data_IF_466628767329
#
_entry.id   IF_466628767329
#
_cell.length_a   1.000
_cell.length_b   1.000
_cell.length_c   1.000
_cell.angle_alpha   90.00
_cell.angle_beta   90.00
_cell.angle_gamma   90.00
#
_symmetry.space_group_name_H-M   'P 1'
#
loop_
_entity.id
_entity.type
_entity.pdbx_description
1 polymer ?
#
# COMPACT_ATOMS: atom_id res chain seq x y z
N UNK A 1 -17.86 -3.52 -17.37
CA UNK A 1 -17.57 -2.22 -16.75
C UNK A 1 -16.38 -1.32 -17.10
N UNK A 2 -16.35 -0.34 -17.33
CA UNK A 2 -15.69 0.44 -17.79
C UNK A 2 -14.55 1.16 -16.91
N UNK A 3 -12.98 1.70 -17.16
CA UNK A 3 -12.27 2.23 -16.10
C UNK A 3 -13.06 3.53 -15.96
N UNK A 4 -13.56 4.01 -16.85
CA UNK A 4 -14.14 5.38 -17.25
C UNK A 4 -15.02 5.68 -16.06
N UNK A 5 -15.95 4.40 -15.97
CA UNK A 5 -16.82 4.72 -15.19
C UNK A 5 -16.58 5.04 -13.56
N UNK A 6 -15.01 4.86 -13.21
CA UNK A 6 -14.99 5.53 -12.00
C UNK A 6 -13.92 6.95 -11.76
N UNK A 7 -14.18 7.92 -13.05
CA UNK A 7 -13.52 9.28 -13.22
C UNK A 7 -14.13 10.09 -12.16
N UNK A 8 -13.72 10.56 -11.52
CA UNK A 8 -14.15 12.03 -11.43
C UNK A 8 -12.71 12.90 -11.11
N UNK A 9 -13.67 14.16 -11.36
CA UNK A 9 -12.48 15.30 -11.01
C UNK A 9 -11.66 15.51 -10.19
N UNK A 10 -10.67 15.49 -10.13
CA UNK A 10 -9.44 16.13 -9.14
C UNK A 10 -8.85 16.63 -9.21
N UNK A 11 -8.89 18.18 -8.96
CA UNK A 11 -7.86 19.10 -8.60
C UNK A 11 -6.88 18.95 -7.74
N UNK A 12 -5.40 19.03 -8.60
CA UNK A 12 -3.88 18.46 -8.37
C UNK A 12 -3.80 19.39 -6.77
N UNK A 13 -4.30 20.16 -6.69
CA UNK A 13 -4.20 21.12 -5.47
C UNK A 13 -4.37 20.09 -4.03
N UNK A 14 -5.60 19.01 -4.43
CA UNK A 14 -5.90 18.46 -3.25
C UNK A 14 -5.04 16.75 -2.86
N UNK A 15 -3.93 17.10 -3.58
CA UNK A 15 -3.00 15.84 -4.04
C UNK A 15 -2.33 16.44 -2.88
N UNK A 16 -2.71 15.50 -1.86
CA UNK A 16 -0.53 16.14 -0.72
C UNK A 16 0.14 15.39 -0.91
N UNK A 17 1.22 16.76 -1.15
CA UNK A 17 2.73 16.58 -0.91
C UNK A 17 3.69 15.99 0.17
N UNK A 18 3.06 16.75 1.19
CA UNK A 18 3.57 16.83 2.52
C UNK A 18 2.54 16.09 3.64
N UNK A 19 3.01 15.07 4.59
CA UNK A 19 2.58 14.42 5.38
C UNK A 19 2.41 15.83 6.44
N UNK A 20 0.79 15.82 7.22
CA UNK A 20 0.69 16.29 8.92
C UNK A 20 1.66 16.43 9.60
N UNK A 21 2.26 17.42 10.41
CA UNK A 21 3.09 17.33 11.52
C UNK A 21 2.27 16.28 12.69
N UNK A 22 0.97 16.65 12.89
CA UNK A 22 0.76 14.95 13.71
C UNK A 22 0.19 14.51 12.30
N UNK A 23 -0.01 12.94 12.30
CA UNK A 23 -0.16 12.01 11.40
C UNK A 23 -1.99 12.02 12.05
N UNK A 24 -1.81 11.87 13.28
CA UNK A 24 -3.29 11.52 13.80
C UNK A 24 -4.29 12.62 13.53
N UNK A 25 -4.14 13.77 13.32
CA UNK A 25 -4.80 15.21 13.01
C UNK A 25 -5.39 15.46 11.40
N UNK A 26 -5.52 14.41 10.67
CA UNK A 26 -5.90 14.06 9.34
C UNK A 26 -7.30 14.18 9.41
N UNK A 27 -8.26 14.88 8.39
CA UNK A 27 -9.43 14.32 8.56
C UNK A 27 -10.59 13.18 8.64
N UNK A 28 -11.31 12.69 8.90
CA UNK A 28 -11.98 11.19 8.31
C UNK A 28 -13.22 11.52 7.89
N UNK A 29 -13.46 11.15 6.78
CA UNK A 29 -15.01 10.85 6.13
C UNK A 29 -15.62 9.56 6.83
N UNK A 30 -16.77 9.77 7.32
CA UNK A 30 -17.07 8.28 7.89
C UNK A 30 -18.36 7.97 7.00
N UNK A 31 -18.10 7.06 6.05
CA UNK A 31 -19.63 6.43 5.17
C UNK A 31 -20.51 5.17 5.98
N UNK A 32 -21.49 5.06 6.15
CA UNK A 32 -22.09 4.34 6.74
C UNK A 32 -22.44 3.76 5.01
N UNK A 33 -22.33 2.41 4.91
CA UNK A 33 -22.92 2.10 3.43
C UNK A 33 -23.89 1.80 3.28
N UNK A 34 -24.56 1.15 4.20
CA UNK A 34 -26.37 0.97 4.57
C UNK A 34 -26.95 2.19 3.80
N UNK A 35 -27.40 3.02 5.10
CA UNK A 35 -27.81 4.41 4.43
C UNK A 35 -27.42 5.08 3.91
N UNK A 36 -25.88 5.24 3.53
CA UNK A 36 -25.17 6.16 2.54
C UNK A 36 -24.86 7.66 3.38
N UNK A 37 -25.00 7.71 4.76
CA UNK A 37 -25.00 9.28 5.81
C UNK A 37 -23.16 9.21 5.49
N UNK A 38 -23.04 10.26 5.46
CA UNK A 38 -21.76 10.82 5.48
C UNK A 38 -21.47 11.50 7.13
N UNK A 39 -20.59 11.65 7.28
CA UNK A 39 -19.86 12.17 8.81
C UNK A 39 -18.25 12.72 8.21
N UNK A 40 -18.39 13.87 9.04
CA UNK A 40 -17.22 14.86 8.69
C UNK A 40 -16.42 14.63 9.83
N UNK A 41 -15.07 14.10 10.29
CA UNK A 41 -14.72 13.98 11.65
C UNK A 41 -12.85 14.24 11.86
N UNK A 42 -12.21 13.78 12.48
CA UNK A 42 -10.93 14.24 12.35
C UNK A 42 -10.37 12.32 12.54
N UNK A 43 -9.15 11.95 12.67
CA UNK A 43 -8.82 10.25 12.73
C UNK A 43 -8.86 10.32 13.90
N UNK A 44 -8.47 10.60 15.27
CA UNK A 44 -8.59 10.48 16.58
C UNK A 44 -9.92 9.87 16.61
N UNK A 45 -10.65 10.61 16.31
CA UNK A 45 -12.71 9.78 16.47
C UNK A 45 -12.40 8.49 16.14
N UNK A 46 -11.68 8.05 15.54
CA UNK A 46 -12.01 6.42 14.99
C UNK A 46 -11.95 5.70 16.23
N UNK A 47 -11.86 6.04 17.32
CA UNK A 47 -12.04 5.41 18.62
C UNK A 47 -13.67 5.22 18.62
N UNK A 48 -14.23 6.18 18.36
CA UNK A 48 -15.48 6.36 18.50
C UNK A 48 -16.84 4.99 17.94
N UNK A 49 -15.76 4.77 16.35
CA UNK A 49 -16.31 4.19 15.53
C UNK A 49 -16.02 2.07 15.94
N UNK A 50 -15.20 1.79 16.55
CA UNK A 50 -14.54 0.72 16.73
C UNK A 50 -15.53 0.53 18.26
N UNK A 51 -15.88 -0.99 18.19
CA UNK A 51 -15.99 -1.65 19.45
C UNK A 51 -15.42 -2.56 20.06
N UNK A 52 -15.40 -2.70 21.77
CA UNK A 52 -14.37 -3.97 21.98
C UNK A 52 -15.44 -5.09 21.81
N UNK A 53 -13.83 -6.28 21.53
CA UNK A 53 -14.02 -7.40 20.35
C UNK A 53 -13.49 -6.98 19.07
N UNK A 54 -13.55 -6.32 18.42
CA UNK A 54 -13.44 -5.93 16.95
C UNK A 54 -11.89 -6.32 16.47
N UNK A 55 -11.88 -6.55 15.39
CA UNK A 55 -10.29 -7.30 15.61
C UNK A 55 -10.04 -5.85 14.17
N UNK A 56 -8.50 -4.90 14.30
CA UNK A 56 -8.18 -4.32 13.85
C UNK A 56 -6.69 -4.78 13.15
N UNK A 57 -7.10 -5.27 11.72
CA UNK A 57 -6.05 -5.77 11.25
C UNK A 57 -5.30 -4.87 10.38
N UNK A 58 -3.50 -4.68 10.33
CA UNK A 58 -2.77 -3.92 9.47
C UNK A 58 -1.89 -4.73 9.17
N UNK A 59 -1.15 -4.30 8.04
CA UNK A 59 -0.20 -4.52 7.36
C UNK A 59 1.40 -3.81 8.01
N UNK A 60 2.11 -4.94 8.40
CA UNK A 60 3.29 -4.33 9.27
C UNK A 60 4.79 -4.79 8.21
N UNK A 61 4.67 -4.44 6.89
CA UNK A 61 5.72 -4.48 6.19
C UNK A 61 6.26 -2.95 5.89
N UNK A 62 7.73 -3.14 5.88
CA UNK A 62 8.59 -1.88 6.25
C UNK A 62 8.83 -1.35 4.75
N UNK A 63 8.92 -0.33 4.25
CA UNK A 63 9.61 0.24 3.29
C UNK A 63 10.97 0.54 3.32
N UNK A 64 11.50 -0.50 1.98
CA UNK A 64 13.31 -0.81 2.25
C UNK A 64 13.71 0.81 1.21
N UNK A 65 14.34 1.79 1.82
CA UNK A 65 15.01 2.79 0.39
C UNK A 65 15.34 2.35 -0.89
N UNK A 66 14.33 1.89 -1.57
CA UNK A 66 14.79 0.85 -2.65
C UNK A 66 15.06 1.99 -4.33
N UNK A 67 15.53 3.01 -4.09
CA UNK A 67 16.00 4.03 -5.10
C UNK A 67 17.21 3.49 -4.75
N UNK A 68 17.53 3.97 -6.23
CA UNK A 68 19.45 4.06 -6.36
C UNK A 68 19.29 4.60 -7.45
N UNK A 69 20.72 5.73 -7.09
CA UNK A 69 21.03 6.54 -8.25
C UNK A 69 22.65 5.84 -8.68
N UNK A 70 23.10 5.66 -9.49
CA UNK A 70 24.67 5.18 -9.92
C UNK A 70 24.38 5.56 -11.51
N UNK A 71 26.14 5.33 -11.70
CA UNK A 71 26.44 5.76 -12.90
C UNK A 71 27.07 4.46 -13.71
N UNK A 72 26.83 4.19 -14.88
CA UNK A 72 27.53 3.13 -15.74
C UNK A 72 29.47 2.91 -15.85
N UNK A 73 29.42 1.74 -15.46
CA UNK A 73 31.02 1.90 -15.35
C UNK A 73 31.73 2.58 -16.47
N UNK A 74 31.20 1.87 -17.71
CA UNK A 74 31.75 1.95 -19.08
C UNK A 74 31.63 3.45 -19.62
N UNK A 75 30.34 4.44 -19.62
CA UNK A 75 30.31 5.64 -20.23
C UNK A 75 30.05 6.44 -19.28
N UNK A 76 29.90 6.31 -17.58
CA UNK A 76 29.90 7.49 -16.58
C UNK A 76 28.18 7.97 -16.55
N UNK A 77 26.96 7.20 -17.46
CA UNK A 77 25.85 7.74 -17.62
C UNK A 77 25.06 7.75 -16.78
N UNK A 78 24.53 8.79 -16.02
CA UNK A 78 23.48 8.57 -14.54
C UNK A 78 22.19 7.39 -15.20
N UNK A 79 21.98 6.47 -13.59
CA UNK A 79 20.87 5.07 -14.04
C UNK A 79 20.54 5.77 -12.70
N UNK A 80 18.85 5.69 -12.66
CA UNK A 80 17.75 5.67 -11.49
C UNK A 80 17.78 4.06 -11.47
N UNK A 81 17.38 3.12 -10.42
CA UNK A 81 17.02 2.29 -10.14
C UNK A 81 16.30 1.97 -9.25
N UNK A 82 15.23 1.22 -9.46
CA UNK A 82 14.62 0.99 -8.22
C UNK A 82 14.20 -0.61 -7.93
N UNK A 83 14.65 -0.97 -6.50
CA UNK A 83 14.34 -2.39 -6.00
C UNK A 83 12.38 -2.69 -6.30
N UNK A 84 12.43 -3.92 -6.90
CA UNK A 84 10.94 -4.64 -6.81
C UNK A 84 10.71 -5.71 -5.74
N UNK A 85 11.58 -6.28 -6.35
CA UNK A 85 11.51 -8.05 -5.89
C UNK A 85 12.89 -9.02 -5.65
N UNK A 86 13.54 -8.98 -4.42
CA UNK A 86 14.53 -9.57 -3.68
C UNK A 86 14.19 -11.17 -4.32
N UNK A 87 15.38 -11.90 -4.99
CA UNK A 87 15.36 -13.16 -5.68
C UNK A 87 16.78 -14.07 -4.88
N UNK A 88 16.80 -15.25 -5.55
CA UNK A 88 17.98 -16.22 -4.64
C UNK A 88 19.06 -15.34 -5.75
N UNK A 89 20.47 -14.89 -4.69
CA UNK A 89 21.87 -14.79 -5.18
C UNK A 89 22.18 -13.63 -5.18
N UNK A 90 21.25 -12.67 -4.68
CA UNK A 90 21.79 -11.30 -4.72
C UNK A 90 21.43 -10.42 -5.51
N UNK A 91 20.26 -11.70 -6.63
CA UNK A 91 19.50 -10.93 -7.85
C UNK A 91 18.35 -9.96 -7.51
N UNK A 92 18.42 -8.92 -8.07
CA UNK A 92 17.02 -8.27 -7.79
C UNK A 92 16.08 -7.88 -9.14
N UNK A 93 14.97 -8.67 -8.76
CA UNK A 93 13.91 -7.54 -10.05
C UNK A 93 13.83 -5.85 -9.62
N UNK A 94 14.11 -5.08 -11.05
CA UNK A 94 14.03 -4.02 -10.73
C UNK A 94 13.75 -3.26 -11.82
N UNK A 95 13.08 -1.73 -11.97
CA UNK A 95 13.16 -0.60 -12.60
C UNK A 95 13.54 -0.15 -13.11
N UNK A 96 14.78 0.39 -14.00
CA UNK A 96 15.53 1.10 -14.50
C UNK A 96 15.50 2.16 -15.52
N UNK A 97 16.25 3.38 -15.19
CA UNK A 97 15.19 4.62 -15.95
C UNK A 97 17.09 5.56 -16.20
N UNK A 98 17.24 5.57 -17.54
CA UNK A 98 16.44 5.63 -18.80
C UNK A 98 16.67 3.76 -19.12
N UNK A 99 15.64 3.31 -19.57
CA UNK A 99 15.91 1.93 -19.62
C UNK A 99 16.62 1.35 -21.10
N UNK A 100 16.94 2.62 -21.81
CA UNK A 100 17.68 2.29 -23.46
C UNK A 100 19.11 1.81 -22.71
N UNK A 101 19.71 2.52 -21.85
CA UNK A 101 21.02 2.65 -21.48
C UNK A 101 21.52 1.43 -20.53
N UNK A 102 20.74 1.05 -19.83
CA UNK A 102 20.52 -0.46 -19.16
C UNK A 102 20.25 -2.03 -19.66
N UNK A 103 21.04 -2.02 -20.73
CA UNK A 103 20.71 -3.45 -21.57
C UNK A 103 21.93 -4.35 -20.80
N UNK A 104 21.47 -5.90 -21.11
CA UNK A 104 21.94 -6.67 -20.45
C UNK A 104 23.62 -6.83 -20.65
N UNK A 105 24.24 -7.14 -19.59
CA UNK A 105 25.94 -6.77 -19.14
C UNK A 105 26.02 -5.62 -19.01
N UNK A 106 25.14 -4.46 -18.88
CA UNK A 106 25.52 -3.29 -18.36
C UNK A 106 25.93 -3.55 -16.71
N UNK A 107 27.06 -2.68 -16.53
CA UNK A 107 27.44 -2.20 -15.02
C UNK A 107 27.51 -1.16 -14.13
N UNK A 108 26.57 -1.15 -13.32
CA UNK A 108 26.10 -0.07 -12.78
C UNK A 108 27.03 0.24 -10.54
N UNK A 109 27.74 1.22 -10.82
CA UNK A 109 28.26 1.59 -9.72
C UNK A 109 27.51 2.50 -8.74
N UNK A 110 27.54 2.38 -7.67
CA UNK A 110 26.94 2.68 -6.78
C UNK A 110 27.35 3.26 -5.58
N UNK A 111 27.67 4.69 -5.08
CA UNK A 111 28.46 5.15 -3.78
C UNK A 111 29.67 4.69 -4.27
N UNK A 112 30.26 5.04 -4.97
CA UNK A 112 31.94 4.97 -5.90
C UNK A 112 32.27 3.71 -5.41
N UNK A 113 31.49 2.79 -5.69
CA UNK A 113 31.66 1.28 -6.04
C UNK A 113 31.17 0.39 -4.43
N UNK A 114 30.84 1.02 -3.79
CA UNK A 114 30.42 0.79 -2.78
C UNK A 114 29.28 -0.37 -2.72
N UNK A 115 28.59 -0.04 -3.90
CA UNK A 115 27.78 -1.59 -4.46
C UNK A 115 27.95 -1.24 -5.86
N UNK A 116 27.73 -2.67 -6.51
CA UNK A 116 27.77 -2.60 -8.56
C UNK A 116 26.70 -3.45 -8.27
N UNK A 117 26.16 -3.37 -9.49
CA UNK A 117 25.33 -4.60 -10.30
C UNK A 117 25.21 -4.45 -11.28
N UNK A 118 25.30 -5.41 -12.02
CA UNK A 118 24.97 -6.42 -13.18
C UNK A 118 23.77 -6.38 -13.81
N UNK A 119 23.34 -5.75 -15.32
CA UNK A 119 22.04 -6.21 -15.58
C UNK A 119 22.42 -7.62 -16.46
N UNK A 120 21.59 -8.80 -15.76
CA UNK A 120 22.25 -10.03 -16.36
C UNK A 120 21.00 -10.34 -17.02
N UNK A 121 19.55 -9.54 -17.19
CA UNK A 121 18.75 -10.06 -17.81
C UNK A 121 17.45 -8.79 -18.27
N UNK A 122 17.00 -8.97 -19.60
CA UNK A 122 15.69 -7.82 -19.80
C UNK A 122 14.42 -8.05 -19.85
N UNK A 123 13.84 -8.67 -19.07
CA UNK A 123 12.10 -8.87 -19.09
C UNK A 123 11.08 -8.26 -20.06
N UNK A 124 10.23 -9.07 -20.65
CA UNK A 124 9.15 -8.72 -21.78
C UNK A 124 8.75 -7.33 -21.00
N UNK A 125 8.01 -7.62 -20.01
CA UNK A 125 7.33 -5.92 -19.30
C UNK A 125 8.64 -4.68 -18.95
N UNK A 126 9.96 -5.26 -19.67
CA UNK A 126 10.58 -4.24 -19.18
C UNK A 126 11.14 -3.96 -17.92
N UNK A 127 11.07 -4.99 -16.95
CA UNK A 127 11.92 -5.07 -15.90
C UNK A 127 13.51 -5.57 -16.36
N UNK A 128 14.25 -4.84 -15.17
CA UNK A 128 15.38 -5.99 -15.75
C UNK A 128 16.13 -6.55 -14.39
N UNK A 129 16.71 -7.74 -14.33
CA UNK A 129 17.29 -8.60 -13.29
C UNK A 129 18.62 -7.96 -13.13
N UNK A 130 18.86 -7.20 -11.92
CA UNK A 130 20.46 -6.81 -11.56
C UNK A 130 21.21 -8.06 -10.39
N UNK A 131 21.66 -8.53 -10.57
CA UNK A 131 23.18 -9.34 -9.61
C UNK A 131 23.97 -8.27 -9.43
N UNK A 132 24.03 -8.24 -7.81
CA UNK A 132 24.30 -6.94 -7.31
C UNK A 132 25.59 -7.48 -6.47
N UNK A 133 26.63 -7.31 -6.33
CA UNK A 133 28.48 -7.31 -5.80
C UNK A 133 28.56 -6.69 -4.24
N UNK A 134 28.90 -6.23 -3.46
CA UNK A 134 28.71 -5.48 -2.18
C UNK A 134 29.61 -6.89 -1.25
N UNK A 135 30.64 -5.61 0.06
CA UNK A 135 30.55 -6.39 1.02
C UNK A 135 29.83 -5.91 2.26
N UNK A 136 29.81 -6.85 3.35
CA UNK A 136 28.61 -6.55 4.00
C UNK A 136 28.09 -6.81 4.23
N UNK A 137 26.61 -5.86 4.63
CA UNK A 137 25.49 -6.09 5.12
C UNK A 137 24.80 -5.20 3.58
N UNK A 138 23.70 -5.83 2.55
CA UNK A 138 23.03 -4.95 1.78
C UNK A 138 21.93 -4.62 2.22
N UNK A 139 21.40 -4.40 3.31
CA UNK A 139 20.26 -3.80 4.05
C UNK A 139 21.00 -2.58 4.48
N UNK A 140 22.77 -2.35 5.31
CA UNK A 140 23.47 -1.08 5.86
C UNK A 140 23.60 -0.69 4.39
N UNK A 141 24.09 -0.95 3.14
CA UNK A 141 24.09 -0.42 2.09
C UNK A 141 23.21 0.67 1.66
N UNK A 142 21.68 -0.78 1.69
CA UNK A 142 21.06 0.30 1.36
C UNK A 142 20.44 1.64 1.85
N UNK A 143 20.57 1.50 3.23
CA UNK A 143 20.30 2.83 4.32
C UNK A 143 21.17 3.74 3.86
N UNK A 144 22.31 3.54 3.55
CA UNK A 144 23.47 4.87 3.09
C UNK A 144 23.18 4.96 1.82
N UNK A 145 23.02 4.17 0.62
CA UNK A 145 22.83 4.67 -0.93
C UNK A 145 21.00 4.75 -0.93
N UNK A 146 20.54 4.27 -0.37
CA UNK A 146 19.14 4.42 -0.96
C UNK A 146 18.28 5.48 -0.68
N UNK A 147 17.15 5.41 -1.40
CA UNK A 147 16.20 7.09 -1.19
C UNK A 147 14.90 5.64 -0.77
N UNK A 148 13.90 6.53 -0.09
CA UNK A 148 12.72 6.30 -0.09
C UNK A 148 12.02 6.61 -1.52
N UNK A 149 11.35 4.73 -1.86
CA UNK A 149 10.51 5.27 -3.05
C UNK A 149 9.67 5.91 -2.83
N UNK A 150 8.84 6.72 -2.92
CA UNK A 150 8.00 7.96 -2.87
C UNK A 150 6.89 7.80 -4.54
N UNK A 151 5.40 7.47 -4.36
CA UNK A 151 4.69 7.43 -5.52
C UNK A 151 5.18 8.83 -6.77
N UNK A 152 4.79 8.55 -7.28
CA UNK A 152 4.92 9.44 -8.24
C UNK A 152 4.60 10.60 -8.83
N UNK A 153 3.04 11.09 -8.18
CA UNK A 153 2.74 11.89 -7.37
C UNK A 153 3.21 12.76 -6.34
N UNK A 154 4.30 12.16 -5.36
CA UNK A 154 4.76 13.31 -4.63
C UNK A 154 5.90 13.79 -5.26
N UNK A 155 6.27 14.76 -5.42
CA UNK A 155 6.88 15.60 -6.09
C UNK A 155 8.35 15.89 -4.97
N UNK A 156 7.44 16.58 -4.16
CA UNK A 156 8.41 17.09 -2.62
C UNK A 156 9.56 15.89 -2.11
N UNK A 157 10.32 16.24 -2.13
CA UNK A 157 11.48 15.57 -0.86
C UNK A 157 11.01 15.92 0.40
N UNK A 158 11.05 14.57 1.04
CA UNK A 158 11.01 14.45 2.55
C UNK A 158 11.67 14.67 3.38
N UNK A 159 11.63 15.58 4.48
CA UNK A 159 12.43 16.04 5.13
C UNK A 159 13.01 14.96 5.90
N UNK A 160 11.87 14.01 6.27
CA UNK A 160 12.51 12.81 7.38
C UNK A 160 11.62 11.63 7.06
N UNK A 161 12.86 11.11 6.29
CA UNK A 161 12.28 9.25 5.68
C UNK A 161 11.24 8.64 6.17
N UNK A 162 11.05 8.59 7.62
CA UNK A 162 10.34 7.99 8.75
C UNK A 162 8.99 8.49 8.48
N UNK A 163 8.53 9.57 7.98
CA UNK A 163 7.09 10.00 7.38
C UNK A 163 6.34 9.22 6.58
N UNK A 164 6.95 7.86 5.80
CA UNK A 164 6.55 7.40 4.86
C UNK A 164 6.89 6.36 5.60
N UNK A 165 6.54 5.70 6.81
CA UNK A 165 6.56 4.14 7.08
C UNK A 165 5.68 4.30 8.56
N UNK A 166 4.82 3.36 8.98
CA UNK A 166 3.97 2.99 9.56
C UNK A 166 4.85 2.90 11.04
N UNK A 167 4.39 3.36 12.17
CA UNK A 167 4.77 3.35 13.43
C UNK A 167 5.16 1.95 13.98
N UNK A 168 4.30 0.56 12.96
CA UNK A 168 4.03 -0.70 13.82
C UNK A 168 4.63 -1.46 12.14
N UNK A 169 5.73 -0.25 11.29
CA UNK A 169 6.41 -1.61 10.51
C UNK A 169 7.56 -2.37 10.95
N UNK A 170 7.35 -3.27 10.62
CA UNK A 170 8.54 -4.54 11.27
C UNK A 170 9.27 -5.46 9.49
N UNK A 171 8.28 -5.67 9.08
CA UNK A 171 9.12 -6.69 8.01
C UNK A 171 9.44 -6.10 6.34
N UNK A 172 10.63 -5.93 6.55
CA UNK A 172 11.35 -4.83 5.11
C UNK A 172 11.13 -5.82 3.68
N UNK A 173 10.97 -5.32 2.68
CA UNK A 173 10.83 -5.89 1.89
C UNK A 173 9.72 -4.67 0.69
N UNK A 174 8.90 -4.00 1.08
CA UNK A 174 7.58 -3.26 0.29
C UNK A 174 9.07 -2.06 -0.21
N UNK A 175 8.08 -1.70 -1.13
CA UNK A 175 8.29 -0.24 -2.39
C UNK A 175 7.53 0.46 -1.93
N UNK A 176 6.50 0.29 -1.31
CA UNK A 176 5.61 1.41 -0.28
C UNK A 176 5.32 1.28 0.41
N UNK A 177 4.74 2.40 1.40
CA UNK A 177 3.91 2.31 2.50
C UNK A 177 2.79 1.39 2.47
N UNK A 178 1.89 0.88 3.51
CA UNK A 178 0.53 0.83 3.78
C UNK A 178 0.14 2.13 4.35
N UNK A 179 -0.58 3.24 3.09
CA UNK A 179 -0.62 4.37 3.74
C UNK A 179 -1.56 4.96 4.89
N UNK A 180 -2.99 4.03 4.50
CA UNK A 180 -3.82 4.04 5.70
C UNK A 180 -3.27 3.78 6.93
N UNK A 181 -2.01 2.82 7.07
CA UNK A 181 -1.65 3.03 8.92
C UNK A 181 -0.84 4.09 8.92
N UNK A 182 -0.22 5.46 8.00
CA UNK A 182 0.42 6.15 8.63
C UNK A 182 -0.62 7.33 9.36
N UNK A 183 -1.67 6.97 9.51
CA UNK A 183 -2.79 8.00 10.22
C UNK A 183 -2.46 7.49 12.03
N UNK A 184 -1.92 6.43 11.79
CA UNK A 184 -1.91 5.90 13.21
C UNK A 184 -1.16 6.35 14.38
N UNK A 185 -0.80 6.51 15.70
CA UNK A 185 -0.02 6.62 16.44
C UNK A 185 0.08 5.32 17.64
N UNK A 186 1.23 5.28 18.33
CA UNK A 186 1.55 4.43 19.21
C UNK A 186 0.23 4.67 20.30
N UNK A 187 0.22 5.91 20.79
CA UNK A 187 -1.16 6.51 21.70
C UNK A 187 -2.61 6.24 21.10
N UNK A 188 -2.77 6.10 19.98
CA UNK A 188 -3.76 5.84 18.99
C UNK A 188 -4.55 4.26 19.60
N UNK A 189 -3.26 3.61 19.09
CA UNK A 189 -3.61 2.15 19.26
C UNK A 189 -3.64 1.95 20.25
N UNK A 190 -3.14 2.30 22.00
CA UNK A 190 -3.03 1.75 22.98
C UNK A 190 -4.76 2.57 23.55
N UNK A 191 -5.25 3.46 22.99
CA UNK A 191 -6.42 3.74 23.38
C UNK A 191 -7.43 2.31 22.99
N UNK A 192 -7.30 2.51 21.66
CA UNK A 192 -8.27 1.05 21.17
C UNK A 192 -7.97 -0.34 21.65
N UNK A 193 -6.71 -0.60 22.18
CA UNK A 193 -6.32 -1.73 22.94
C UNK A 193 -6.94 -1.51 24.37
N UNK A 194 -7.13 -0.36 25.06
CA UNK A 194 -7.83 -0.01 26.37
C UNK A 194 -9.07 -0.04 26.23
N UNK A 195 -9.67 0.48 25.17
CA UNK A 195 -11.78 0.08 24.68
C UNK A 195 -11.55 -1.44 24.06
N UNK A 196 -10.55 -2.28 24.37
CA UNK A 196 -10.68 -3.31 24.06
C UNK A 196 -10.75 -4.46 22.47
N UNK A 197 -10.41 -3.28 21.78
CA UNK A 197 -10.09 -3.73 20.17
C UNK A 197 -9.08 -4.59 20.22
N UNK A 198 -9.00 -5.46 19.48
CA UNK A 198 -8.32 -6.36 19.44
C UNK A 198 -6.67 -6.17 18.02
N UNK A 199 -5.88 -6.18 18.29
CA UNK A 199 -4.85 -5.78 17.08
C UNK A 199 -4.25 -7.10 16.78
N UNK A 200 -3.96 -7.45 15.43
CA UNK A 200 -3.54 -8.14 14.21
C UNK A 200 -2.95 -7.64 13.53
N UNK A 201 -1.91 -8.22 12.86
CA UNK A 201 -0.60 -8.28 11.85
C UNK A 201 -0.88 -8.73 11.12
N UNK A 202 -0.95 -8.88 9.27
CA UNK A 202 -0.59 -9.28 8.10
C UNK A 202 0.75 -8.78 7.59
N UNK A 203 1.22 -9.14 6.76
CA UNK A 203 2.32 -8.95 5.67
C UNK A 203 2.04 -8.96 4.38
N UNK A 204 2.24 -7.65 3.53
CA UNK A 204 2.13 -7.61 2.05
C UNK A 204 2.72 -7.06 1.65
N UNK A 205 3.79 -7.27 1.07
CA UNK A 205 5.11 -6.17 0.52
C UNK A 205 4.52 -5.47 -0.77
N UNK A 206 4.56 -4.29 -0.63
CA UNK A 206 3.49 -3.47 -1.82
C UNK A 206 4.48 -2.88 -3.01
N UNK A 207 4.15 -3.52 -4.30
CA UNK A 207 4.79 -3.15 -5.29
C UNK A 207 4.52 -1.91 -5.96
N UNK A 208 5.62 -1.63 -6.44
CA UNK A 208 4.99 -0.21 -7.12
C UNK A 208 4.17 -0.22 -8.51
N UNK A 209 3.63 -1.47 -8.99
CA UNK A 209 2.73 -1.72 -9.88
C UNK A 209 1.27 -1.16 -9.52
N UNK A 210 1.09 -0.55 -7.73
CA UNK A 210 -0.11 -0.13 -7.04
C UNK A 210 -0.53 1.12 -7.53
N UNK A 211 0.99 2.03 -8.43
CA UNK A 211 0.91 3.32 -8.60
C UNK A 211 1.05 3.69 -9.95
N UNK A 212 0.47 2.24 -10.81
CA UNK A 212 0.08 2.21 -12.27
C UNK A 212 -0.38 2.40 -12.91
N UNK A 213 -1.31 3.58 -13.95
CA UNK A 213 -2.89 3.49 -14.14
C UNK A 213 -3.26 1.98 -14.75
N UNK A 214 -4.67 2.12 -14.79
CA UNK A 214 -4.98 0.80 -15.65
C UNK A 214 -4.99 1.48 -16.86
N UNK A 215 -4.52 0.35 -17.44
CA UNK A 215 -4.34 0.80 -19.10
C UNK A 215 -5.63 0.23 -20.05
N UNK A 216 -6.24 -0.33 -19.21
CA UNK A 216 -7.56 -1.22 -20.03
C UNK A 216 -8.77 -0.59 -20.21
N UNK A 217 -9.34 -0.57 -21.10
CA UNK A 217 -11.12 0.08 -21.02
C UNK A 217 -12.17 -0.94 -20.14
N UNK A 218 -12.14 -2.23 -20.05
CA UNK A 218 -12.57 -2.96 -19.98
C UNK A 218 -12.09 -3.35 -18.89
N UNK A 219 -12.45 -3.32 -17.10
CA UNK A 219 -11.87 -3.76 -15.96
C UNK A 219 -11.91 -4.78 -15.95
N UNK A 220 -12.40 -5.73 -16.31
CA UNK A 220 -12.33 -7.34 -16.10
C UNK A 220 -10.97 -8.02 -16.64
N UNK A 221 -10.19 -6.76 -18.01
CA UNK A 221 -9.21 -7.43 -18.40
C UNK A 221 -7.97 -7.15 -17.74
N UNK A 222 -8.03 -6.31 -16.93
CA UNK A 222 -6.69 -5.65 -15.95
C UNK A 222 -6.38 -7.20 -15.30
N UNK A 223 -4.92 -7.00 -15.07
CA UNK A 223 -3.89 -8.00 -14.48
C UNK A 223 -3.74 -7.34 -13.73
N UNK A 224 -3.61 -7.67 -12.09
CA UNK A 224 -2.87 -7.14 -11.33
C UNK A 224 -1.57 -7.20 -11.04
N UNK A 225 -0.69 -6.71 -10.48
CA UNK A 225 0.87 -7.02 -10.14
C UNK A 225 0.91 -8.33 -9.37
N UNK A 226 1.70 -8.95 -9.05
CA UNK A 226 1.87 -9.91 -7.92
C UNK A 226 2.68 -9.32 -6.67
N UNK A 227 2.26 -9.81 -5.57
CA UNK A 227 2.57 -8.97 -4.59
C UNK A 227 2.39 -10.06 -3.59
N UNK A 228 4.29 -10.54 -2.97
CA UNK A 228 3.85 -11.53 -1.77
C UNK A 228 3.07 -11.20 -0.62
N UNK A 229 2.49 -11.84 0.16
CA UNK A 229 2.06 -11.70 1.17
C UNK A 229 2.35 -12.58 2.42
N UNK A 230 2.21 -12.95 3.68
CA UNK A 230 2.44 -13.34 4.69
C UNK A 230 1.22 -13.26 5.71
N UNK A 231 0.78 -14.42 6.54
CA UNK A 231 -0.22 -14.55 7.79
C UNK A 231 0.26 -15.85 8.92
N UNK A 232 0.55 -15.04 9.94
CA UNK A 232 1.36 -16.21 10.81
C UNK A 232 0.21 -16.92 11.27
N UNK A 233 0.64 -18.25 12.06
CA UNK A 233 -0.54 -18.82 12.26
C UNK A 233 -0.92 -18.22 13.76
N UNK A 234 -0.33 -17.46 14.20
CA UNK A 234 -0.74 -16.86 15.94
C UNK A 234 -2.05 -15.44 15.45
N UNK A 235 -1.48 -14.85 14.53
CA UNK A 235 -2.70 -13.60 13.62
C UNK A 235 -3.37 -14.65 12.94
N UNK A 236 -3.31 -15.48 12.17
CA UNK A 236 -5.01 -16.27 11.56
C UNK A 236 -6.06 -16.73 12.37
N UNK A 237 -5.34 -17.64 14.02
CA UNK A 237 -5.87 -17.91 15.03
C UNK A 237 -6.52 -16.89 15.75
N UNK A 238 -6.09 -15.57 16.11
CA UNK A 238 -6.30 -14.23 16.70
C UNK A 238 -7.69 -13.80 15.90
N UNK A 239 -7.22 -13.80 14.85
CA UNK A 239 -8.26 -12.88 13.53
C UNK A 239 -9.51 -14.08 13.28
N UNK A 240 -9.13 -14.65 13.30
CA UNK A 240 -10.50 -16.13 13.39
C UNK A 240 -11.35 -16.27 14.58
N UNK A 241 -10.87 -16.38 15.93
CA UNK A 241 -11.38 -16.04 17.22
C UNK A 241 -12.01 -14.53 17.26
N UNK A 242 -11.85 -13.11 16.91
CA UNK A 242 -12.31 -12.43 16.89
C UNK A 242 -13.81 -12.42 16.37
N UNK A 243 -13.61 -13.26 14.87
CA UNK A 243 -14.68 -13.43 14.41
C UNK A 243 -15.71 -14.17 14.54
N UNK A 244 -15.29 -15.42 15.13
CA UNK A 244 -16.51 -16.21 15.85
C UNK A 244 -17.01 -15.95 17.31
N UNK A 245 -16.29 -14.87 18.00
CA UNK A 245 -16.80 -14.40 19.23
C UNK A 245 -17.57 -13.14 18.30
N UNK A 246 -18.23 -12.64 17.56
CA UNK A 246 -19.02 -11.23 16.72
C UNK A 246 -18.27 -10.46 16.59
N UNK A 247 -17.15 -10.54 16.95
CA UNK A 247 -16.29 -8.98 16.58
C UNK A 247 -16.07 -9.09 15.38
N UNK A 248 -16.13 -7.52 14.53
CA UNK A 248 -16.09 -7.00 13.19
C UNK A 248 -14.32 -7.06 12.59
N UNK A 249 -13.97 -7.66 11.66
CA UNK A 249 -13.04 -7.54 11.44
C UNK A 249 -12.92 -6.22 10.55
N UNK A 250 -11.74 -5.38 11.16
CA UNK A 250 -11.68 -4.03 10.55
C UNK A 250 -10.11 -4.37 9.78
N UNK A 251 -10.16 -3.53 8.80
CA UNK A 251 -8.67 -3.46 7.71
C UNK A 251 -8.24 -2.19 7.81
N UNK A 252 -7.39 -2.11 7.69
CA UNK A 252 -6.12 -0.71 7.86
C UNK A 252 -5.73 -0.98 6.47
N UNK A 253 -6.47 -0.41 5.41
CA UNK A 253 -5.73 -0.40 4.07
C UNK A 253 -6.16 -1.54 3.13
N UNK A 254 -6.22 -0.95 2.26
CA UNK A 254 -6.43 -2.25 1.28
C UNK A 254 -5.51 -3.37 0.71
N UNK A 255 -4.01 -2.75 1.11
CA UNK A 255 -3.50 -4.07 1.56
C UNK A 255 -3.80 -5.32 2.45
N UNK A 256 -4.41 -5.03 3.45
CA UNK A 256 -4.77 -5.88 4.58
C UNK A 256 -5.84 -6.46 3.90
N UNK A 257 -6.69 -5.59 3.11
CA UNK A 257 -7.77 -6.10 2.89
C UNK A 257 -7.36 -7.36 1.55
N UNK A 258 -6.02 -6.68 0.61
CA UNK A 258 -5.53 -7.83 -0.44
C UNK A 258 -5.56 -9.15 0.19
N UNK A 259 -4.41 -8.90 1.11
CA UNK A 259 -3.84 -10.56 1.98
C UNK A 259 -4.74 -11.27 2.41
N UNK A 260 -5.74 -10.44 2.94
CA UNK A 260 -6.69 -11.90 3.54
C UNK A 260 -8.29 -12.40 2.72
N UNK A 261 -8.55 -11.50 2.00
CA UNK A 261 -9.19 -11.89 0.92
C UNK A 261 -8.74 -13.06 0.09
N UNK A 262 -6.80 -13.04 0.25
CA UNK A 262 -5.96 -13.99 -0.58
C UNK A 262 -6.12 -15.13 -0.07
N UNK A 263 -5.99 -14.92 1.37
CA UNK A 263 -5.21 -16.14 2.46
C UNK A 263 -6.71 -16.77 3.39
N UNK A 264 -7.92 -16.25 2.91
CA UNK A 264 -9.03 -16.67 3.20
C UNK A 264 -10.27 -18.04 2.65
N UNK A 265 -10.31 -18.89 3.20
CA UNK A 265 -11.20 -19.65 2.52
C UNK A 265 -12.70 -19.43 1.76
N UNK A 266 -13.42 -19.96 1.26
CA UNK A 266 -14.74 -19.65 1.40
C UNK A 266 -15.90 -19.63 1.90
N UNK A 267 -15.46 -20.06 3.37
CA UNK A 267 -15.88 -20.31 4.82
C UNK A 267 -15.63 -18.70 5.41
N UNK A 268 -14.91 -18.32 4.90
CA UNK A 268 -14.46 -17.11 5.44
C UNK A 268 -13.35 -17.15 6.33
N UNK A 269 -12.76 -18.57 6.57
CA UNK A 269 -11.56 -18.81 7.76
C UNK A 269 -10.23 -18.45 7.01
N UNK A 270 -9.59 -17.55 7.97
CA UNK A 270 -8.24 -17.03 7.26
C UNK A 270 -6.96 -18.48 7.72
N UNK A 271 -6.61 -18.57 6.69
CA UNK A 271 -5.37 -19.95 6.60
C UNK A 271 -4.20 -19.40 6.69
N UNK A 272 -3.65 -19.40 7.89
CA UNK A 272 -1.92 -19.24 7.94
C UNK A 272 -1.31 -19.67 6.47
N UNK A 273 0.26 -19.06 6.26
CA UNK A 273 1.08 -19.32 5.13
C UNK A 273 1.00 -18.27 4.81
N UNK A 274 2.04 -18.42 3.55
CA UNK A 274 3.04 -17.74 2.57
C UNK A 274 2.38 -17.59 1.10
N UNK A 275 2.16 -16.96 0.37
CA UNK A 275 2.16 -16.62 -1.32
C UNK A 275 2.51 -15.69 -1.74
N UNK A 276 1.95 -15.33 -3.34
CA UNK A 276 2.16 -14.50 -4.22
C UNK A 276 0.58 -14.21 -4.30
N UNK A 277 0.08 -12.90 -4.14
CA UNK A 277 -1.67 -12.18 -4.38
C UNK A 277 -1.30 -11.22 -5.91
N UNK A 278 -2.10 -11.82 -6.87
CA UNK A 278 -2.52 -10.53 -7.96
C UNK A 278 -3.97 -10.70 -7.61
N UNK A 279 -4.75 -10.61 -6.80
CA UNK A 279 -5.95 -10.66 -6.52
C UNK A 279 -6.53 -9.49 -6.98
N UNK A 280 -7.14 -8.96 -8.18
CA UNK A 280 -7.83 -7.77 -8.13
C UNK A 280 -9.55 -7.58 -7.67
N UNK A 281 -9.95 -6.84 -7.10
CA UNK A 281 -11.13 -6.36 -6.45
C UNK A 281 -12.01 -5.08 -6.87
N UNK A 282 -13.09 -5.75 -7.66
CA UNK A 282 -13.50 -4.67 -7.85
C UNK A 282 -15.30 -5.28 -8.26
N UNK A 283 -16.07 -3.62 -8.14
CA UNK A 283 -18.05 -4.21 -8.29
C UNK A 283 -18.10 -5.89 -8.77
N UNK A 284 -18.58 -6.53 -7.87
CA UNK A 284 -19.03 -8.01 -8.41
C UNK A 284 -18.55 -8.66 -7.16
N UNK A 285 -17.44 -8.44 -6.76
CA UNK A 285 -16.49 -9.22 -6.10
C UNK A 285 -17.23 -9.16 -4.43
N UNK A 286 -17.17 -10.78 -4.04
CA UNK A 286 -18.00 -11.52 -2.69
C UNK A 286 -17.04 -11.28 -1.77
N UNK A 287 -17.04 -10.43 -0.65
CA UNK A 287 -16.13 -10.06 0.62
C UNK A 287 -16.36 -11.50 1.52
N UNK A 288 -15.25 -12.29 1.95
CA UNK A 288 -15.18 -13.19 2.76
C UNK A 288 -15.07 -12.74 4.24
N UNK A 289 -14.41 -11.91 4.12
CA UNK A 289 -14.24 -11.87 5.28
C UNK A 289 -14.48 -10.32 6.34
N UNK A 290 -14.45 -8.97 4.92
CA UNK A 290 -14.48 -7.55 5.48
C UNK A 290 -15.73 -7.25 5.95
N UNK A 291 -15.58 -6.42 7.46
CA UNK A 291 -16.47 -5.52 8.21
C UNK A 291 -16.79 -4.16 7.63
N UNK A 292 -15.35 -3.69 7.86
CA UNK A 292 -14.92 -2.21 7.92
C UNK A 292 -13.48 -2.20 7.39
N UNK A 293 -13.33 -1.10 6.80
CA UNK A 293 -12.32 -0.46 5.86
C UNK A 293 -11.83 0.62 6.35
N UNK A 294 -10.68 0.90 7.10
CA UNK A 294 -10.04 1.96 7.17
C UNK A 294 -9.71 2.48 5.81
N UNK A 295 -9.35 3.43 5.07
CA UNK A 295 -8.22 3.72 3.85
C UNK A 295 -8.30 5.17 3.58
N UNK A 296 -7.39 5.51 2.42
CA UNK A 296 -7.46 7.06 1.98
C UNK A 296 -7.89 7.43 1.03
N UNK A 297 -8.15 8.66 0.59
CA UNK A 297 -8.78 8.62 -0.57
C UNK A 297 -7.85 7.99 -2.36
N UNK A 298 -8.26 7.50 -2.80
CA UNK A 298 -8.01 7.20 -4.17
C UNK A 298 -8.04 7.77 -5.51
N UNK A 299 -7.13 8.04 -6.30
CA UNK A 299 -6.84 8.44 -7.46
C UNK A 299 -7.85 8.03 -8.42
N UNK A 300 -8.79 8.76 -9.55
CA UNK A 300 -9.95 8.54 -10.35
C UNK A 300 -8.81 7.02 -11.04
N UNK A 301 -10.36 6.55 -11.92
CA UNK A 301 -9.86 5.39 -12.32
C UNK A 301 -8.78 3.97 -11.92
N UNK A 302 -8.62 4.41 -10.75
CA UNK A 302 -7.73 3.32 -9.71
C UNK A 302 -8.12 1.92 -9.26
N UNK A 303 -7.53 1.25 -9.34
CA UNK A 303 -7.71 -0.34 -9.35
C UNK A 303 -7.90 -0.67 -7.43
N UNK A 304 -7.71 1.11 -6.39
CA UNK A 304 -7.96 1.07 -5.33
C UNK A 304 -9.45 1.64 -5.25
N UNK A 305 -10.06 2.27 -6.14
CA UNK A 305 -11.40 3.54 -6.08
C UNK A 305 -12.14 1.80 -6.46
N UNK A 306 -11.65 1.25 -7.51
CA UNK A 306 -13.01 0.06 -7.32
C UNK A 306 -12.69 -1.19 -6.63
N UNK A 307 -11.93 -1.31 -5.66
CA UNK A 307 -11.84 -2.28 -4.58
C UNK A 307 -13.06 -1.33 -3.58
N UNK A 308 -13.06 -0.06 -3.38
CA UNK A 308 -13.57 0.81 -2.55
C UNK A 308 -15.07 0.51 -3.03
N UNK A 309 -15.31 0.43 -4.22
CA UNK A 309 -16.84 0.47 -4.80
C UNK A 309 -17.05 -0.25 -4.87
N UNK A 310 -16.00 -1.47 -4.48
CA UNK A 310 -16.94 -2.96 -4.35
C UNK A 310 -17.39 -3.24 -3.13
N UNK A 311 -16.97 -2.93 -2.44
CA UNK A 311 -17.35 -2.31 -0.84
C UNK A 311 -18.83 -1.95 -0.87
N UNK A 312 -18.71 -0.50 -1.32
CA UNK A 312 -19.23 0.58 -0.98
C UNK A 312 -20.87 0.72 -1.60
N UNK A 313 -20.64 0.43 -3.27
CA UNK A 313 -21.21 0.29 -4.15
C UNK A 313 -20.99 1.64 -4.84
N UNK A 314 -20.80 1.69 -5.91
CA UNK A 314 -19.89 2.22 -7.08
C UNK A 314 -20.60 3.60 -6.82
N UNK A 315 -21.97 3.73 -7.60
CA UNK A 315 -22.31 5.03 -7.34
C UNK A 315 -22.40 5.99 -6.17
N UNK A 316 -22.49 5.43 -4.92
CA UNK A 316 -22.55 5.97 -3.72
C UNK A 316 -21.09 6.16 -3.36
N UNK A 317 -19.57 5.23 -3.55
CA UNK A 317 -18.08 5.85 -3.51
C UNK A 317 -18.20 7.11 -4.41
N UNK A 318 -18.14 7.02 -5.79
CA UNK A 318 -18.45 8.51 -6.54
C UNK A 318 -18.53 9.46 -6.01
N UNK A 319 -20.30 9.26 -5.53
CA UNK A 319 -20.74 10.55 -5.10
C UNK A 319 -19.72 11.22 -3.19
N UNK A 320 -19.49 10.17 -2.67
CA UNK A 320 -18.91 10.61 -1.53
C UNK A 320 -17.22 10.89 -1.89
N UNK A 321 -16.85 11.06 -2.93
CA UNK A 321 -15.39 11.10 -3.66
C UNK A 321 -15.88 12.63 -3.80
N UNK A 322 -17.00 12.81 -4.89
CA UNK A 322 -17.17 14.18 -5.23
C UNK A 322 -17.32 15.02 -3.99
N UNK A 323 -18.07 14.41 -3.02
CA UNK A 323 -18.50 15.67 -1.89
C UNK A 323 -16.74 15.78 -1.17
N UNK A 324 -15.94 14.67 -0.89
CA UNK A 324 -14.79 14.66 -0.49
C UNK A 324 -13.55 15.99 -1.32
N UNK A 325 -14.10 16.32 -2.50
CA UNK A 325 -12.98 17.18 -3.08
C UNK A 325 -14.17 18.64 -2.87
N UNK A 326 -15.11 18.47 -2.93
CA UNK A 326 -16.06 19.37 -2.50
C UNK A 326 -15.55 20.22 -1.16
N UNK A 327 -15.28 19.54 -0.63
CA UNK A 327 -15.46 19.63 1.07
C UNK A 327 -13.87 19.78 1.00
N UNK A 328 -13.04 19.69 0.17
CA UNK A 328 -11.81 19.80 0.06
C UNK A 328 -10.74 18.99 1.43
N UNK A 329 -10.81 17.98 0.99
CA UNK A 329 -10.19 16.60 1.56
C UNK A 329 -8.73 16.38 0.74
N UNK A 330 -7.93 15.94 2.08
CA UNK A 330 -6.87 16.23 1.09
C UNK A 330 -6.38 14.18 0.72
N UNK A 331 -6.26 14.22 -0.40
CA UNK A 331 -5.62 12.95 -1.49
C UNK A 331 -4.66 12.11 -1.57
N UNK A 332 -4.48 10.80 -1.51
CA UNK A 332 -3.65 9.96 -1.41
C UNK A 332 -2.81 9.57 -0.05
N UNK A 333 -1.11 9.23 -0.64
CA UNK A 333 -0.79 8.95 0.65
C UNK A 333 -0.67 9.67 1.79
N UNK A 334 -0.30 11.16 1.66
CA UNK A 334 -0.28 12.12 3.01
C UNK A 334 -1.66 12.82 2.50
N UNK A 335 -2.62 12.49 2.18
CA UNK A 335 -4.22 12.54 2.26
C UNK A 335 -4.72 12.49 3.44
N UNK A 336 -5.99 12.16 3.70
CA UNK A 336 -7.20 12.04 4.44
C UNK A 336 -7.72 10.82 4.63
N UNK A 337 -8.02 10.26 5.74
CA UNK A 337 -8.52 8.79 5.87
C UNK A 337 -10.05 9.23 5.69
N UNK A 338 -10.75 7.80 5.17
CA UNK A 338 -12.22 7.60 4.99
C UNK A 338 -12.30 5.90 5.99
N UNK A 339 -13.47 5.81 6.70
CA UNK A 339 -13.80 4.85 7.03
C UNK A 339 -15.33 4.22 6.26
N UNK A 340 -15.23 3.45 6.01
CA UNK A 340 -16.41 2.79 5.77
C UNK A 340 -16.93 1.56 6.48
N UNK A 341 -18.24 1.83 7.17
CA UNK A 341 -18.84 0.54 7.76
C UNK A 341 -20.56 0.49 7.80
N UNK A 342 -21.08 -0.53 8.58
CA UNK A 342 -22.12 -0.69 8.52
C UNK A 342 -22.85 0.52 9.66
N UNK A 343 -24.48 0.98 9.33
CA UNK A 343 -24.71 1.07 10.75
C UNK A 343 -24.80 0.54 12.14
#
# INVERSE_FOLDING_TARGET
>A
MKTSDFYYDLPKELIAQDPLEDRSSSRLLVLHRKSGRVEHRVFTDIVEYLKPGDCLVRNNTKVIPARLYGTRVDTGATIELLLLKRMENDVWETLVKPGKKARQGVVISFGDGILTGEIIDVKEDGNRLIQFRYEGIFEEILDQLGQMPLPPYITHTLKDKNRYQTVYAKYEGSAAAPTAGLHFTEELFQKLEEKGVLVANVTLHVGLGTFRPVKVDDVSKHHMHTEFYQVTKEEADRINKAKQAGGRIVWVGTTSCRTIESAADENGVLKPGQGDTDIFIYPGYSFKMMDVLITNFHLPESTLLMLVSALAGKEQVMRVYEEAVRERYRFFSFGDAMIILDD
#
